data_IF_959393236379
#
_entry.id   IF_959393236379
#
_cell.length_a   1.000
_cell.length_b   1.000
_cell.length_c   1.000
_cell.angle_alpha   90.00
_cell.angle_beta   90.00
_cell.angle_gamma   90.00
#
_symmetry.space_group_name_H-M   'P 1'
#
loop_
_entity.id
_entity.type
_entity.pdbx_description
1 polymer ?
#
# COMPACT_ATOMS: atom_id res chain seq x y z
N UNK A 1 7.73 -11.65 -29.06
CA UNK A 1 5.96 -11.72 -29.69
C UNK A 1 5.81 -10.16 -28.74
N UNK A 2 5.22 -8.74 -29.29
CA UNK A 2 4.80 -8.30 -28.10
C UNK A 2 3.24 -8.46 -28.35
N UNK A 3 2.95 -8.48 -26.68
CA UNK A 3 1.22 -9.25 -26.42
C UNK A 3 0.14 -8.46 -27.20
N UNK A 4 -1.07 -8.96 -27.00
CA UNK A 4 -2.27 -8.73 -27.63
C UNK A 4 -2.93 -7.70 -27.27
N UNK A 5 -2.30 -6.96 -26.43
CA UNK A 5 -3.23 -5.54 -25.83
C UNK A 5 -2.51 -4.31 -26.45
N UNK A 6 -3.68 -3.35 -26.83
CA UNK A 6 -3.32 -2.55 -27.77
C UNK A 6 -3.35 -1.12 -26.77
N UNK A 7 -2.29 -0.45 -27.00
CA UNK A 7 -2.14 1.00 -26.37
C UNK A 7 -3.68 2.08 -26.26
N UNK A 8 -3.91 2.51 -25.71
CA UNK A 8 -4.44 3.79 -25.74
C UNK A 8 -3.93 5.33 -25.43
N UNK A 9 -4.28 6.14 -25.68
CA UNK A 9 -4.14 8.02 -25.87
C UNK A 9 -4.99 8.37 -24.62
N UNK A 10 -4.13 9.23 -23.95
CA UNK A 10 -4.56 9.43 -22.25
C UNK A 10 -4.97 10.64 -22.19
N UNK A 11 -5.58 11.39 -21.31
CA UNK A 11 -5.36 12.77 -20.55
C UNK A 11 -3.85 13.38 -21.04
N UNK A 12 -3.30 12.68 -20.54
CA UNK A 12 -1.50 13.80 -21.11
C UNK A 12 -1.05 13.34 -22.35
N UNK A 13 -1.03 14.12 -23.24
CA UNK A 13 -0.41 14.17 -24.47
C UNK A 13 0.94 13.30 -24.28
N UNK A 14 0.96 12.14 -25.78
CA UNK A 14 2.30 11.41 -25.57
C UNK A 14 2.46 10.22 -24.74
N UNK A 15 1.71 9.85 -23.72
CA UNK A 15 1.24 9.44 -23.10
C UNK A 15 0.42 7.94 -23.67
N UNK A 16 0.68 6.95 -23.43
CA UNK A 16 -0.13 5.88 -23.50
C UNK A 16 -0.26 4.80 -23.11
N UNK A 17 -1.43 3.98 -22.57
CA UNK A 17 -1.46 3.01 -21.39
C UNK A 17 -2.14 2.24 -22.25
N UNK A 18 -2.33 0.45 -21.19
CA UNK A 18 -3.36 -0.55 -22.20
C UNK A 18 -4.66 -0.21 -21.99
N UNK A 19 -5.52 -0.23 -23.31
CA UNK A 19 -6.58 -0.21 -24.02
C UNK A 19 -7.79 -1.04 -22.06
N UNK A 20 -7.19 -1.50 -21.10
CA UNK A 20 -7.66 -2.16 -20.03
C UNK A 20 -7.80 -1.17 -19.12
N UNK A 21 -7.26 -0.03 -19.33
CA UNK A 21 -7.23 1.16 -18.33
C UNK A 21 -7.84 2.77 -18.97
N UNK A 22 -9.13 2.29 -19.31
CA UNK A 22 -9.89 3.07 -19.97
C UNK A 22 -10.72 4.56 -19.18
N UNK A 23 -10.80 4.31 -17.67
CA UNK A 23 -11.31 5.24 -16.95
C UNK A 23 -9.89 5.75 -16.68
N UNK A 24 -9.13 5.41 -16.18
CA UNK A 24 -7.70 5.74 -15.88
C UNK A 24 -6.46 6.51 -16.67
N UNK A 25 -6.97 6.56 -18.16
CA UNK A 25 -6.43 6.88 -19.07
C UNK A 25 -7.28 8.63 -19.19
N UNK A 26 -8.66 8.74 -18.82
CA UNK A 26 -9.08 10.39 -18.73
C UNK A 26 -8.03 10.90 -17.58
N UNK A 27 -7.99 10.17 -16.40
CA UNK A 27 -7.16 10.73 -15.34
C UNK A 27 -5.82 10.60 -15.18
N UNK A 28 -4.95 10.29 -16.42
CA UNK A 28 -3.34 10.91 -16.24
C UNK A 28 -3.00 11.94 -16.29
N UNK A 29 -3.66 13.08 -16.55
CA UNK A 29 -3.45 14.12 -15.83
C UNK A 29 -2.77 14.68 -14.36
N UNK A 30 -3.29 13.85 -13.82
CA UNK A 30 -3.39 13.67 -12.57
C UNK A 30 -2.22 12.79 -11.61
N UNK A 31 -1.74 12.04 -12.74
CA UNK A 31 -0.32 11.32 -12.36
C UNK A 31 0.70 11.32 -12.82
N UNK A 32 2.38 10.91 -12.61
CA UNK A 32 3.37 10.64 -12.75
C UNK A 32 3.61 9.27 -13.13
N UNK A 33 4.30 8.82 -14.54
CA UNK A 33 4.32 7.27 -14.61
C UNK A 33 6.08 7.05 -14.49
N UNK A 34 6.25 6.32 -13.79
CA UNK A 34 7.59 6.10 -13.20
C UNK A 34 8.40 5.05 -14.15
N UNK A 35 8.93 5.20 -15.15
CA UNK A 35 9.19 3.87 -16.06
C UNK A 35 10.38 3.64 -16.19
N UNK A 36 11.33 4.13 -14.78
CA UNK A 36 12.57 3.58 -14.85
C UNK A 36 12.94 2.74 -13.99
N UNK A 37 11.83 1.84 -13.12
CA UNK A 37 12.13 1.36 -11.93
C UNK A 37 12.72 0.44 -12.76
N UNK A 38 13.75 -0.28 -11.58
CA UNK A 38 14.49 -1.56 -11.67
C UNK A 38 15.33 -1.93 -10.48
N UNK A 39 15.53 -3.01 -10.64
CA UNK A 39 16.27 -3.70 -8.98
C UNK A 39 16.86 -5.48 -9.63
N UNK A 40 17.46 -5.75 -8.71
CA UNK A 40 18.15 -7.05 -8.48
C UNK A 40 17.64 -8.05 -7.93
N UNK A 41 15.98 -7.48 -7.54
CA UNK A 41 15.38 -8.76 -6.66
C UNK A 41 14.60 -9.30 -7.52
N UNK A 42 14.51 -10.38 -8.07
CA UNK A 42 13.28 -10.97 -8.90
C UNK A 42 12.40 -12.17 -7.96
N UNK A 43 12.63 -12.05 -6.83
CA UNK A 43 11.91 -12.83 -5.91
C UNK A 43 10.81 -11.99 -5.41
N UNK A 44 9.40 -12.75 -5.05
CA UNK A 44 8.61 -11.83 -4.64
C UNK A 44 8.69 -11.65 -3.24
N UNK A 45 8.40 -12.61 -2.40
CA UNK A 45 9.08 -12.06 -1.09
C UNK A 45 10.81 -11.19 -0.60
N UNK A 46 11.75 -11.19 -1.03
CA UNK A 46 13.10 -9.91 -1.08
C UNK A 46 12.50 -8.50 -2.37
N UNK A 47 11.72 -8.96 -3.21
CA UNK A 47 11.29 -7.87 -3.72
C UNK A 47 10.38 -7.07 -3.47
N UNK A 48 8.95 -7.92 -2.73
CA UNK A 48 8.18 -6.59 -1.76
C UNK A 48 9.04 -6.25 -0.40
N UNK A 49 9.77 -7.10 0.31
CA UNK A 49 10.49 -6.23 1.45
C UNK A 49 11.72 -4.98 0.88
N UNK A 50 11.96 -5.57 0.03
CA UNK A 50 13.01 -3.99 -0.70
C UNK A 50 11.83 -3.08 -1.01
N UNK A 51 11.05 -2.93 -1.19
CA UNK A 51 10.11 -1.77 -2.19
C UNK A 51 8.98 -1.32 -0.82
N UNK A 52 8.91 -1.96 0.55
CA UNK A 52 8.59 -1.38 1.46
C UNK A 52 9.43 -1.01 2.60
N UNK A 53 10.69 -1.45 2.32
CA UNK A 53 11.69 -1.11 3.48
C UNK A 53 13.22 -0.45 2.78
N UNK A 54 13.22 -0.50 2.11
CA UNK A 54 14.76 0.52 1.35
C UNK A 54 15.66 -0.66 1.68
N UNK A 55 15.57 -1.56 1.92
CA UNK A 55 16.58 -2.62 2.33
C UNK A 55 16.35 -4.02 1.68
N UNK A 56 17.24 -4.39 1.73
CA UNK A 56 17.77 -6.07 0.99
C UNK A 56 17.79 -7.07 2.74
N UNK A 57 16.12 -8.00 2.29
CA UNK A 57 16.05 -8.98 3.72
C UNK A 57 17.52 -9.99 3.23
N UNK A 58 18.82 -9.45 4.11
CA UNK A 58 19.78 -10.53 3.98
C UNK A 58 20.16 -11.56 4.91
N UNK A 59 18.37 -11.53 5.64
CA UNK A 59 18.75 -12.51 6.94
C UNK A 59 19.22 -11.66 8.35
N UNK A 60 19.44 -10.48 8.18
CA UNK A 60 19.86 -9.67 9.81
C UNK A 60 19.09 -9.84 10.69
N UNK A 61 19.85 -9.88 11.80
CA UNK A 61 19.18 -9.31 12.79
C UNK A 61 17.90 -8.42 13.07
N UNK A 62 18.08 -7.17 12.40
CA UNK A 62 17.41 -6.05 12.16
C UNK A 62 16.07 -6.17 11.36
N UNK A 63 15.12 -6.22 12.11
CA UNK A 63 13.87 -5.97 11.37
C UNK A 63 13.50 -4.38 11.04
N UNK A 64 13.80 -4.03 9.40
CA UNK A 64 13.63 -2.40 9.03
C UNK A 64 12.12 -2.54 9.14
N UNK A 65 11.49 -1.00 9.24
CA UNK A 65 10.59 -1.04 9.32
C UNK A 65 9.95 -0.27 7.56
N UNK A 66 8.80 -0.79 7.51
CA UNK A 66 8.11 -0.58 6.39
C UNK A 66 8.05 1.24 5.94
N UNK A 67 8.04 1.64 4.84
CA UNK A 67 7.48 2.95 4.54
C UNK A 67 6.07 3.90 5.42
N UNK A 68 5.02 2.88 5.78
CA UNK A 68 3.80 2.96 6.21
C UNK A 68 4.29 3.31 7.85
N UNK A 69 5.28 2.25 8.12
CA UNK A 69 5.08 2.30 9.94
C UNK A 69 6.22 3.67 9.62
N UNK A 70 7.00 3.98 8.86
CA UNK A 70 7.90 5.53 8.58
C UNK A 70 7.44 6.26 8.88
N UNK A 71 5.82 6.46 8.04
CA UNK A 71 5.16 7.59 7.49
C UNK A 71 4.01 7.79 8.97
N UNK A 72 4.41 7.01 9.67
CA UNK A 72 3.05 6.78 11.01
C UNK A 72 3.98 7.19 12.22
N UNK A 73 5.32 6.49 12.43
CA UNK A 73 5.97 7.66 13.32
C UNK A 73 6.36 8.92 12.84
N UNK A 74 6.52 9.18 11.95
CA UNK A 74 7.21 10.79 11.57
C UNK A 74 6.10 11.42 11.59
N UNK A 75 4.60 11.41 11.12
CA UNK A 75 3.60 12.10 11.03
C UNK A 75 2.08 11.80 11.59
N UNK A 76 2.48 10.51 12.49
CA UNK A 76 1.31 9.89 13.10
C UNK A 76 1.19 10.71 14.41
N UNK A 77 -0.58 10.77 15.06
CA UNK A 77 -0.59 11.18 16.19
C UNK A 77 -0.82 10.42 17.14
N UNK A 78 -0.23 10.10 18.33
CA UNK A 78 -0.05 9.42 19.47
C UNK A 78 -1.69 9.66 19.99
N UNK A 79 -2.09 10.40 20.33
CA UNK A 79 -3.35 11.14 21.08
C UNK A 79 -4.68 10.57 20.56
N UNK A 80 -4.47 10.50 18.90
CA UNK A 80 -5.66 9.46 17.94
C UNK A 80 -5.89 8.55 18.32
N UNK A 81 -7.24 8.44 18.41
CA UNK A 81 -8.21 6.91 18.29
C UNK A 81 -8.20 5.77 17.59
N UNK A 82 -7.62 6.34 16.44
CA UNK A 82 -7.39 5.43 14.75
C UNK A 82 -5.80 5.49 15.20
N UNK A 83 -5.50 4.02 14.56
CA UNK A 83 -3.92 3.97 14.21
C UNK A 83 -3.37 4.98 12.95
N UNK A 84 -2.19 4.91 13.69
CA UNK A 84 -1.55 5.83 12.24
C UNK A 84 -1.54 4.84 11.27
N UNK A 85 -1.34 3.49 11.15
CA UNK A 85 -1.14 2.44 9.24
C UNK A 85 -2.17 1.83 9.33
N UNK A 86 -3.13 1.35 8.70
CA UNK A 86 -3.88 0.48 8.57
C UNK A 86 -3.36 -0.03 6.85
N UNK A 87 -3.37 -1.55 7.26
CA UNK A 87 -3.42 -2.41 5.97
C UNK A 87 -4.83 -3.08 5.42
N UNK A 88 -4.96 -3.33 4.40
CA UNK A 88 -6.01 -3.93 3.86
C UNK A 88 -6.14 -4.39 2.56
N UNK A 89 -7.00 -5.50 2.90
CA UNK A 89 -6.60 -6.91 2.20
C UNK A 89 -5.34 -7.87 2.73
N UNK A 90 -4.97 -8.37 1.86
CA UNK A 90 -3.80 -9.53 2.10
C UNK A 90 -2.57 -9.56 2.15
N UNK A 91 -2.26 -8.34 3.34
CA UNK A 91 -1.09 -7.62 3.26
C UNK A 91 0.70 -8.98 3.20
N UNK A 92 1.49 -8.78 2.60
CA UNK A 92 2.78 -9.52 3.03
C UNK A 92 3.17 -9.31 4.54
N UNK A 93 2.68 -9.89 5.53
CA UNK A 93 3.09 -9.44 6.87
C UNK A 93 5.08 -9.71 6.95
N UNK A 94 5.76 -9.83 6.16
CA UNK A 94 6.96 -9.84 6.30
C UNK A 94 7.56 -8.55 6.38
N UNK A 95 6.62 -7.84 5.03
CA UNK A 95 7.16 -7.25 4.56
C UNK A 95 6.49 -5.34 5.14
N UNK A 96 5.03 -5.85 5.71
CA UNK A 96 4.48 -4.79 6.49
C UNK A 96 4.46 -4.82 7.86
N UNK A 97 5.95 -4.31 8.39
CA UNK A 97 5.88 -4.02 9.89
C UNK A 97 6.41 -2.77 10.42
N UNK A 98 6.55 -2.84 11.54
CA UNK A 98 6.76 -1.66 12.19
C UNK A 98 8.29 -1.71 12.30
N UNK A 99 8.90 -3.25 12.37
CA UNK A 99 10.45 -3.14 12.33
C UNK A 99 10.97 -2.26 13.87
N UNK A 100 12.12 -2.04 13.46
CA UNK A 100 12.50 -1.61 15.13
C UNK A 100 12.08 0.03 15.80
N UNK A 101 10.93 0.25 14.97
CA UNK A 101 10.35 1.37 15.18
C UNK A 101 9.03 1.31 16.92
N UNK A 102 8.94 0.02 16.74
CA UNK A 102 8.22 -0.61 17.73
C UNK A 102 6.60 -0.39 17.55
N UNK A 103 6.05 -1.30 18.64
CA UNK A 103 4.19 -1.52 18.45
C UNK A 103 3.40 0.26 18.17
N UNK A 104 4.19 1.16 18.20
CA UNK A 104 3.13 2.48 18.29
C UNK A 104 3.18 2.37 16.77
N UNK A 105 3.89 2.17 15.81
CA UNK A 105 4.02 1.96 14.07
C UNK A 105 3.68 1.17 13.89
N UNK A 106 3.16 -0.07 14.82
CA UNK A 106 2.67 -1.24 13.57
C UNK A 106 1.38 -1.08 12.86
N UNK A 107 0.84 -1.33 11.72
CA UNK A 107 -0.08 -1.15 11.34
C UNK A 107 -1.64 -1.93 12.12
N UNK A 108 -2.56 -1.87 11.56
CA UNK A 108 -3.82 -2.75 12.44
C UNK A 108 -4.35 -2.82 10.53
N UNK A 109 -4.49 -4.68 10.60
CA UNK A 109 -4.86 -4.93 9.61
C UNK A 109 -6.11 -5.37 9.46
N UNK A 110 -7.00 -5.04 8.05
CA UNK A 110 -8.45 -5.17 7.98
C UNK A 110 -7.95 -6.35 6.67
N UNK A 111 -8.42 -7.75 7.02
CA UNK A 111 -8.41 -8.79 6.04
C UNK A 111 -9.38 -8.47 4.78
N UNK A 112 -10.92 -8.50 5.24
CA UNK A 112 -11.95 -8.14 4.61
C UNK A 112 -12.42 -6.92 4.71
N UNK A 113 -11.98 -5.75 3.71
CA UNK A 113 -13.00 -4.57 3.55
C UNK A 113 -14.17 -4.39 3.69
N UNK A 114 -15.28 -5.52 3.36
CA UNK A 114 -16.47 -5.68 3.22
C UNK A 114 -17.14 -5.82 4.71
N UNK A 115 -16.66 -6.61 5.21
CA UNK A 115 -16.47 -7.03 7.14
C UNK A 115 -16.26 -5.35 7.82
N UNK A 116 -15.15 -4.94 7.38
CA UNK A 116 -14.64 -4.31 8.05
C UNK A 116 -14.08 -4.76 9.39
N UNK A 117 -13.60 -4.18 10.31
CA UNK A 117 -12.60 -4.79 11.68
C UNK A 117 -13.70 -5.52 12.62
N UNK A 118 -13.15 -6.58 12.80
CA UNK A 118 -13.56 -7.84 14.02
C UNK A 118 -13.60 -7.25 15.49
N UNK A 119 -14.50 -8.00 15.95
CA UNK A 119 -14.73 -7.12 17.56
C UNK A 119 -14.63 -5.58 18.06
N UNK A 120 -15.43 -4.70 17.01
CA UNK A 120 -15.13 -3.35 17.52
C UNK A 120 -16.37 -2.52 18.64
N UNK A 121 -16.94 -3.54 18.79
CA UNK A 121 -17.52 -3.58 20.22
C UNK A 121 -17.52 -4.62 20.74
N UNK A 122 -17.55 -3.74 22.19
CA UNK A 122 -17.35 -4.91 23.72
C UNK A 122 -18.56 -5.84 23.64
N UNK A 123 -17.72 -6.87 24.05
CA UNK A 123 -18.48 -8.24 24.57
C UNK A 123 -19.62 -7.68 26.07
N UNK A 124 -20.50 -7.98 25.77
CA UNK A 124 -21.83 -7.60 27.13
C UNK A 124 -21.91 -5.72 27.15
N UNK A 125 -22.34 -5.71 28.00
CA UNK A 125 -22.71 -4.23 28.73
C UNK A 125 -21.09 -3.14 28.54
N UNK A 126 -21.45 -1.63 28.33
CA UNK A 126 -20.00 -1.10 27.87
C UNK A 126 -19.45 -0.78 29.43
N UNK A 127 -20.39 -0.52 30.41
CA UNK A 127 -19.84 -0.84 32.06
C UNK A 127 -19.29 -1.63 32.50
N UNK A 128 -19.79 -3.34 32.06
CA UNK A 128 -18.89 -4.08 32.58
C UNK A 128 -17.40 -4.05 31.51
N UNK A 129 -17.56 -4.05 30.66
CA UNK A 129 -16.43 -4.28 29.75
C UNK A 129 -15.30 -2.87 30.64
N UNK A 130 -15.85 -1.73 31.13
CA UNK A 130 -14.98 -0.76 31.35
C UNK A 130 -14.57 -0.83 32.30
N UNK A 131 -15.03 -1.73 33.93
CA UNK A 131 -14.97 -2.39 34.90
C UNK A 131 -13.83 -3.23 34.57
N UNK A 132 -14.07 -4.55 33.73
CA UNK A 132 -12.60 -5.44 33.36
C UNK A 132 -11.40 -5.08 33.18
N UNK A 133 -11.41 -3.66 31.82
CA UNK A 133 -10.26 -2.68 31.53
C UNK A 133 -9.72 -2.11 33.10
N UNK A 134 -10.39 -1.84 33.49
CA UNK A 134 -9.84 -1.26 34.95
C UNK A 134 -9.03 -2.13 35.72
N UNK A 135 -9.57 -3.30 36.18
CA UNK A 135 -9.24 -4.19 36.85
C UNK A 135 -7.84 -5.13 36.23
N UNK A 136 -8.07 -5.16 34.84
CA UNK A 136 -7.20 -5.60 34.48
C UNK A 136 -5.31 -4.27 34.47
N UNK A 137 -5.78 -3.08 34.23
CA UNK A 137 -5.08 -2.28 34.49
C UNK A 137 -4.18 -2.01 35.94
N UNK A 138 -5.30 -2.29 36.88
CA UNK A 138 -4.97 -2.31 38.56
C UNK A 138 -3.77 -3.74 38.54
N UNK A 139 -3.97 -4.85 38.18
CA UNK A 139 -3.43 -5.89 38.03
C UNK A 139 -1.94 -5.85 37.62
N UNK A 140 -1.99 -5.12 36.31
CA UNK A 140 -0.65 -5.49 35.64
C UNK A 140 0.16 -4.29 36.14
N UNK A 141 -0.11 -3.16 36.89
CA UNK A 141 0.47 -2.13 37.35
C UNK A 141 1.90 -2.90 37.90
N UNK A 142 1.73 -3.35 38.87
CA UNK A 142 2.53 -3.76 40.21
C UNK A 142 4.04 -4.83 38.97
N UNK A 143 3.16 -5.62 37.92
CA UNK A 143 3.97 -6.16 37.36
C UNK A 143 4.73 -5.35 36.41
N UNK A 144 4.61 -4.04 36.06
CA UNK A 144 4.87 -3.34 35.07
C UNK A 144 6.16 -2.75 35.61
N UNK A 145 5.95 -2.55 37.02
CA UNK A 145 6.75 -1.37 37.55
C UNK A 145 7.90 -2.19 38.04
N UNK A 146 7.73 -3.62 38.60
CA UNK A 146 9.34 -4.40 38.71
C UNK A 146 9.66 -5.39 37.61
N UNK A 147 9.19 -5.50 36.10
CA UNK A 147 9.80 -6.19 35.36
C UNK A 147 10.15 -5.21 34.44
N UNK A 148 9.52 -4.07 34.02
CA UNK A 148 9.95 -2.95 32.53
C UNK A 148 10.72 -4.08 31.52
N UNK A 149 9.55 -4.64 31.05
CA UNK A 149 9.93 -5.44 29.75
C UNK A 149 9.46 -4.95 28.58
N UNK A 150 9.88 -4.98 27.85
CA UNK A 150 10.18 -4.59 26.11
C UNK A 150 8.49 -5.06 25.90
N UNK A 151 8.31 -6.55 25.79
CA UNK A 151 7.37 -6.68 25.23
C UNK A 151 5.58 -6.97 26.12
N UNK A 152 6.32 -6.54 27.42
CA UNK A 152 4.96 -5.79 28.41
C UNK A 152 4.22 -4.16 27.66
N UNK A 153 5.32 -3.76 27.92
CA UNK A 153 5.11 -2.49 27.24
C UNK A 153 4.08 -2.50 25.89
N UNK A 154 5.08 -3.21 24.70
CA UNK A 154 4.19 -3.36 23.43
C UNK A 154 2.65 -4.12 23.80
N UNK A 155 2.25 -4.82 24.35
CA UNK A 155 0.93 -5.29 24.49
C UNK A 155 0.38 -4.49 25.32
N UNK A 156 0.79 -3.73 26.21
CA UNK A 156 -0.21 -2.99 26.68
C UNK A 156 -0.48 -1.57 25.48
N UNK A 157 0.58 -1.04 25.04
CA UNK A 157 -0.12 -0.23 24.06
C UNK A 157 -0.62 -1.17 23.02
N UNK A 158 -0.55 -1.99 22.18
CA UNK A 158 -1.93 -2.79 21.61
C UNK A 158 -3.22 -2.63 22.22
N UNK A 159 -3.12 -3.32 23.64
CA UNK A 159 -4.22 -2.95 24.49
C UNK A 159 -5.16 -1.87 24.21
N UNK A 160 -4.08 -0.56 24.85
CA UNK A 160 -5.21 0.13 25.18
C UNK A 160 -5.29 1.24 23.89
N UNK A 161 -4.76 1.04 22.67
CA UNK A 161 -5.17 1.39 21.62
C UNK A 161 -6.35 1.03 20.79
N UNK A 162 -6.47 -0.53 21.01
CA UNK A 162 -7.80 -1.53 20.54
C UNK A 162 -8.59 -0.62 21.62
N UNK A 163 -8.71 -0.74 23.10
CA UNK A 163 -9.68 -0.26 23.92
C UNK A 163 -10.34 1.19 23.60
N UNK A 164 -9.23 2.11 23.30
CA UNK A 164 -9.21 3.19 22.63
C UNK A 164 -10.49 3.66 21.04
N UNK A 165 -9.99 2.72 20.31
CA UNK A 165 -10.76 2.27 19.01
C UNK A 165 -12.16 2.24 19.08
N UNK A 166 -12.15 1.40 19.74
CA UNK A 166 -13.71 0.48 20.37
C UNK A 166 -14.50 1.62 20.92
N UNK A 167 -14.29 2.84 21.62
CA UNK A 167 -14.92 3.92 22.24
C UNK A 167 -14.66 4.56 21.48
N UNK A 168 -14.01 5.20 19.74
CA UNK A 168 -14.38 6.22 19.49
C UNK A 168 -15.27 6.22 18.24
N UNK A 169 -16.06 7.07 17.87
CA UNK A 169 -16.60 7.13 16.88
C UNK A 169 -15.67 7.05 15.13
N UNK A 170 -14.75 7.18 15.32
CA UNK A 170 -14.12 7.01 13.93
C UNK A 170 -13.89 5.57 13.84
N UNK A 171 -13.91 4.42 14.20
CA UNK A 171 -14.26 3.30 13.80
C UNK A 171 -15.15 3.31 12.82
N UNK A 172 -16.12 4.21 12.46
CA UNK A 172 -17.17 4.35 11.86
C UNK A 172 -16.90 4.27 10.43
N UNK A 173 -14.95 4.74 10.40
CA UNK A 173 -14.94 4.53 8.94
C UNK A 173 -14.23 3.56 8.33
N UNK A 174 -14.32 2.26 9.17
CA UNK A 174 -14.35 0.55 8.58
C UNK A 174 -14.95 0.05 8.44
N UNK A 175 -16.34 0.99 8.48
CA UNK A 175 -17.94 0.34 8.04
C UNK A 175 -18.29 0.79 6.51
N UNK A 176 -18.61 0.25 5.68
CA UNK A 176 -18.44 0.95 4.29
C UNK A 176 -19.95 0.38 4.15
N UNK A 177 -20.92 0.54 4.66
CA UNK A 177 -22.45 0.33 4.80
C UNK A 177 -23.36 1.82 5.35
N UNK A 178 -22.03 2.37 5.61
CA UNK A 178 -22.70 3.91 5.26
C UNK A 178 -22.38 4.95 4.05
N UNK A 179 -22.08 4.32 3.32
CA UNK A 179 -21.87 5.02 1.60
C UNK A 179 -22.73 4.66 1.01
N UNK A 180 -23.32 5.47 0.45
CA UNK A 180 -24.59 5.44 -0.49
C UNK A 180 -23.96 3.89 -1.52
N UNK A 181 -25.36 3.17 -1.78
CA UNK A 181 -24.98 1.93 -2.49
C UNK A 181 -24.04 2.29 -4.11
N UNK A 182 -24.27 3.79 -4.37
CA UNK A 182 -24.09 4.45 -6.24
C UNK A 182 -22.56 4.56 -5.83
N UNK A 183 -21.84 4.99 -4.33
CA UNK A 183 -20.51 5.24 -4.27
C UNK A 183 -19.55 3.48 -4.36
N UNK A 184 -20.64 3.03 -3.55
CA UNK A 184 -20.28 1.11 -3.39
C UNK A 184 -19.58 0.77 -4.30
N UNK A 185 -20.91 0.61 -5.52
CA UNK A 185 -20.78 0.32 -6.83
C UNK A 185 -19.60 0.83 -7.82
N UNK A 186 -19.28 2.34 -7.71
CA UNK A 186 -18.39 2.69 -8.89
C UNK A 186 -16.80 2.20 -8.49
N UNK A 187 -16.46 1.73 -7.33
CA UNK A 187 -15.62 0.93 -6.60
C UNK A 187 -15.33 -0.23 -7.21
N UNK A 188 -16.57 -0.83 -7.43
CA UNK A 188 -16.48 -2.44 -7.87
C UNK A 188 -17.34 -3.49 -6.63
N UNK A 189 -18.13 -3.73 -7.10
CA UNK A 189 -18.93 -4.37 -5.93
C UNK A 189 -18.12 -6.41 -5.83
N UNK A 190 -18.33 -6.67 -4.18
CA UNK A 190 -17.49 -7.96 -4.43
C UNK A 190 -18.70 -9.04 -5.11
N UNK A 191 -17.73 -9.88 -5.61
CA UNK A 191 -18.71 -10.87 -6.58
C UNK A 191 -19.48 -10.53 -7.69
N UNK A 192 -19.12 -8.82 -8.15
CA UNK A 192 -20.25 -8.44 -9.37
C UNK A 192 -19.53 -9.28 -10.56
N UNK A 193 -18.30 -10.05 -10.85
CA UNK A 193 -17.89 -10.57 -11.82
C UNK A 193 -18.68 -11.86 -11.98
N UNK A 194 -19.28 -12.22 -13.35
CA UNK A 194 -19.91 -13.57 -13.37
C UNK A 194 -18.84 -14.63 -12.97
N UNK A 195 -19.07 -15.85 -12.58
CA UNK A 195 -18.58 -16.89 -12.18
C UNK A 195 -18.43 -17.42 -13.23
N UNK A 196 -16.88 -17.96 -13.31
CA UNK A 196 -16.21 -18.53 -14.74
C UNK A 196 -17.27 -19.65 -14.69
N UNK A 197 -17.53 -19.54 -16.25
CA UNK A 197 -18.23 -20.51 -16.68
C UNK A 197 -17.38 -22.25 -16.42
N UNK A 198 -18.84 -22.98 -16.82
CA UNK A 198 -18.12 -24.37 -16.39
C UNK A 198 -17.34 -24.78 -17.30
N UNK A 199 -15.98 -25.10 -16.46
CA UNK A 199 -14.51 -25.13 -17.56
C UNK A 199 -14.25 -24.62 -17.44
N UNK A 200 -14.25 -23.06 -17.04
CA UNK A 200 -13.62 -21.65 -17.19
C UNK A 200 -13.05 -22.22 -15.38
N UNK A 201 -11.43 -21.93 -15.61
CA UNK A 201 -10.67 -21.20 -14.38
C UNK A 201 -11.43 -19.68 -13.62
N UNK A 202 -11.18 -19.73 -12.25
CA UNK A 202 -11.43 -18.41 -12.16
C UNK A 202 -10.27 -17.82 -11.82
N UNK A 203 -10.08 -16.98 -12.63
CA UNK A 203 -8.45 -15.58 -13.29
C UNK A 203 -8.40 -15.07 -12.27
N UNK A 204 -9.05 -14.45 -11.40
CA UNK A 204 -8.84 -13.42 -10.54
C UNK A 204 -9.74 -13.27 -8.95
N UNK A 205 -9.36 -14.31 -8.13
CA UNK A 205 -9.95 -14.66 -6.90
C UNK A 205 -11.59 -14.07 -6.54
N UNK A 206 -11.56 -13.65 -5.72
CA UNK A 206 -12.85 -12.35 -5.60
C UNK A 206 -12.93 -11.11 -5.98
N UNK A 207 -13.91 -11.02 -7.10
CA UNK A 207 -13.63 -10.09 -7.35
C UNK A 207 -14.37 -8.69 -6.86
N UNK A 208 -13.71 -6.94 -6.84
CA UNK A 208 -14.67 -6.46 -5.73
C UNK A 208 -13.71 -6.28 -4.48
N UNK A 209 -13.29 -6.89 -3.88
CA UNK A 209 -12.28 -6.65 -2.64
C UNK A 209 -11.34 -5.43 -2.69
N UNK A 210 -10.91 -5.34 -3.99
CA UNK A 210 -9.73 -4.64 -4.20
C UNK A 210 -10.67 -3.03 -4.06
N UNK A 211 -11.26 -2.97 -4.67
CA UNK A 211 -12.20 -2.09 -4.48
C UNK A 211 -12.79 -0.62 -3.22
N UNK A 212 -13.68 -2.38 -2.75
CA UNK A 212 -13.79 -2.07 -1.31
C UNK A 212 -12.88 -1.48 -0.51
N UNK A 213 -11.36 -2.46 -0.96
CA UNK A 213 -10.50 -1.44 0.11
C UNK A 213 -10.01 0.04 -0.16
N UNK A 214 -10.22 -0.08 -1.40
CA UNK A 214 -9.96 1.96 -1.95
C UNK A 214 -10.88 2.43 -0.93
N UNK A 215 -11.99 1.83 -1.60
CA UNK A 215 -13.30 3.31 -0.67
C UNK A 215 -13.05 3.02 0.75
N UNK A 216 -12.39 1.97 1.81
CA UNK A 216 -12.16 2.06 2.93
C UNK A 216 -11.13 2.93 2.86
N UNK A 217 -10.05 2.69 2.11
CA UNK A 217 -9.03 3.58 2.65
C UNK A 217 -9.38 4.82 2.28
N UNK A 218 -10.03 5.35 1.36
CA UNK A 218 -10.11 6.81 0.84
C UNK A 218 -10.74 7.41 2.65
N UNK A 219 -11.82 6.87 3.07
CA UNK A 219 -12.92 7.15 4.59
C UNK A 219 -12.01 6.97 5.85
N UNK A 220 -10.89 6.19 5.56
CA UNK A 220 -9.67 6.62 6.48
C UNK A 220 -9.05 7.55 6.41
N UNK A 221 -8.37 7.98 5.23
CA UNK A 221 -7.86 9.20 4.81
C UNK A 221 -8.38 10.66 5.76
N UNK A 222 -9.73 10.12 5.34
CA UNK A 222 -10.61 11.84 5.31
C UNK A 222 -10.67 11.36 7.26
N UNK A 223 -10.60 10.55 7.66
CA UNK A 223 -10.51 10.41 9.22
C UNK A 223 -9.03 11.08 9.56
N UNK A 224 -8.35 11.23 8.63
CA UNK A 224 -6.97 11.75 9.45
C UNK A 224 -5.88 10.88 9.39
N UNK A 225 -6.41 9.35 8.60
CA UNK A 225 -5.09 8.35 9.11
C UNK A 225 -3.69 9.12 8.28
N UNK A 226 -2.63 8.57 8.39
CA UNK A 226 -1.19 8.96 8.15
C UNK A 226 -0.87 7.83 6.42
N UNK A 227 -1.33 6.64 6.69
CA UNK A 227 -1.19 6.03 5.95
C UNK A 227 -1.73 4.89 6.12
N UNK A 228 -2.46 4.48 4.46
CA UNK A 228 -3.23 3.56 4.30
C UNK A 228 -2.76 2.71 2.76
N UNK A 229 -2.54 1.14 3.14
CA UNK A 229 -1.79 0.13 2.58
C UNK A 229 -3.10 -0.80 2.05
N UNK A 230 -3.83 -0.73 0.88
CA UNK A 230 -4.39 -1.79 0.02
C UNK A 230 -3.83 -2.31 -1.02
N UNK A 231 -3.55 -3.93 -0.45
CA UNK A 231 -3.51 -4.89 -1.56
C UNK A 231 -4.47 -5.68 -1.97
N UNK A 232 -4.04 -5.67 -3.42
CA UNK A 232 -4.78 -6.19 -4.25
C UNK A 232 -4.16 -7.65 -4.29
N UNK A 233 -6.42 -8.51 -4.35
CA UNK A 233 -5.96 -10.00 -4.34
C UNK A 233 -5.11 -10.16 -3.02
N UNK A 234 -4.22 -11.46 -3.27
CA UNK A 234 -3.36 -11.74 -1.68
C UNK A 234 -1.98 -11.43 -1.57
N UNK A 235 -1.69 -9.98 -2.81
CA UNK A 235 -0.79 -9.64 -3.11
C UNK A 235 0.80 -10.17 -4.33
N UNK A 236 0.23 -11.07 -4.58
CA UNK A 236 1.37 -12.09 -6.03
C UNK A 236 -0.09 -12.41 -6.62
N UNK A 237 -1.18 -11.81 -6.85
CA UNK A 237 -2.20 -12.22 -8.45
C UNK A 237 -1.77 -11.82 -9.38
N UNK A 238 -0.87 -10.74 -9.84
CA UNK A 238 -0.17 -10.55 -10.83
C UNK A 238 0.88 -11.21 -11.19
N UNK A 239 1.05 -12.77 -10.55
CA UNK A 239 1.87 -13.94 -11.04
C UNK A 239 1.33 -14.45 -12.01
N UNK A 240 1.38 -13.84 -12.96
CA UNK A 240 0.96 -14.10 -14.81
C UNK A 240 1.95 -15.43 -14.86
N UNK A 241 2.07 -16.37 -14.54
CA UNK A 241 3.15 -17.75 -15.12
C UNK A 241 2.49 -18.38 -16.22
N UNK A 242 0.96 -17.91 -16.09
CA UNK A 242 0.29 -18.98 -16.62
C UNK A 242 -1.27 -17.94 -16.94
N UNK A 243 -1.95 -18.70 -18.44
CA UNK A 243 -2.93 -17.36 -18.90
C UNK A 243 -2.59 -16.21 -18.89
N UNK A 244 -1.54 -15.96 -18.78
CA UNK A 244 -0.82 -14.35 -19.06
C UNK A 244 -2.02 -13.24 -19.49
N UNK A 245 -2.65 -13.23 -20.50
CA UNK A 245 -3.35 -12.59 -21.23
C UNK A 245 -4.70 -11.97 -20.06
N UNK A 246 -5.74 -13.57 -20.58
CA UNK A 246 -6.81 -12.99 -19.91
C UNK A 246 -6.60 -12.80 -18.45
N UNK A 247 -5.73 -13.28 -17.55
CA UNK A 247 -5.70 -13.27 -16.08
C UNK A 247 -5.26 -11.35 -15.69
N UNK A 248 -4.29 -10.57 -17.11
CA UNK A 248 -4.01 -9.52 -16.86
C UNK A 248 -4.86 -8.48 -17.51
N UNK A 249 -5.69 -9.10 -18.05
CA UNK A 249 -6.98 -8.58 -18.72
C UNK A 249 -8.13 -8.01 -17.25
N UNK A 250 -8.33 -9.23 -16.96
CA UNK A 250 -9.26 -9.21 -15.58
C UNK A 250 -8.95 -8.13 -14.48
N UNK A 251 -7.75 -8.63 -13.79
CA UNK A 251 -7.05 -8.03 -13.02
C UNK A 251 -6.80 -6.00 -13.07
N UNK A 252 -6.43 -5.56 -14.67
CA UNK A 252 -6.44 -4.14 -15.14
C UNK A 252 -8.08 -3.82 -15.14
N UNK A 253 -8.64 -4.86 -15.38
CA UNK A 253 -10.27 -3.84 -15.39
C UNK A 253 -10.26 -3.43 -13.92
N UNK A 254 -10.32 -4.82 -13.19
CA UNK A 254 -10.74 -4.23 -11.60
C UNK A 254 -10.08 -3.38 -11.04
N UNK A 255 -8.36 -2.97 -11.06
CA UNK A 255 -7.92 -2.03 -11.09
C UNK A 255 -7.99 -0.58 -11.40
N UNK A 256 -8.45 -0.54 -12.64
CA UNK A 256 -8.62 0.42 -13.88
C UNK A 256 -10.12 1.19 -13.03
N UNK A 257 -11.04 0.52 -12.36
CA UNK A 257 -12.13 0.72 -11.66
C UNK A 257 -11.87 1.17 -10.41
N UNK A 258 -11.23 0.47 -9.11
CA UNK A 258 -10.39 1.12 -8.14
C UNK A 258 -9.82 2.21 -7.91
N UNK A 259 -8.87 2.23 -9.01
CA UNK A 259 -7.97 3.03 -8.85
C UNK A 259 -8.69 4.66 -9.43
N UNK A 260 -9.51 4.21 -10.41
CA UNK A 260 -9.86 5.36 -11.19
C UNK A 260 -11.12 6.43 -10.18
N UNK A 261 -11.84 5.82 -9.77
CA UNK A 261 -13.29 5.79 -8.37
C UNK A 261 -12.49 6.16 -7.17
N UNK A 262 -11.20 6.14 -6.65
CA UNK A 262 -10.33 6.53 -5.85
C UNK A 262 -9.63 7.60 -6.28
N UNK A 263 -9.49 8.17 -7.17
CA UNK A 263 -8.72 9.32 -7.58
C UNK A 263 -9.63 10.58 -7.66
N UNK A 264 -10.78 9.89 -8.88
CA UNK A 264 -12.39 11.15 -8.75
C UNK A 264 -12.59 10.88 -7.21
N UNK A 265 -12.87 10.42 -6.27
CA UNK A 265 -13.21 10.92 -4.85
C UNK A 265 -12.70 11.46 -4.21
N UNK A 266 -11.45 11.02 -4.51
CA UNK A 266 -10.03 11.88 -3.65
C UNK A 266 -10.16 13.58 -4.19
N UNK A 267 -10.44 13.83 -5.47
CA UNK A 267 -10.39 14.94 -6.33
C UNK A 267 -11.38 16.06 -6.04
N UNK A 268 -12.93 15.20 -6.16
CA UNK A 268 -14.19 16.13 -5.70
C UNK A 268 -14.30 16.33 -4.04
N UNK A 269 -13.49 15.72 -3.20
CA UNK A 269 -13.10 16.19 -1.49
C UNK A 269 -12.37 17.12 -1.64
N UNK A 270 -11.68 17.54 -2.47
CA UNK A 270 -10.17 18.26 -2.64
C UNK A 270 -9.19 17.46 -1.63
N UNK A 271 -9.40 16.29 -1.67
CA UNK A 271 -8.17 15.62 -1.16
C UNK A 271 -6.64 14.82 -1.73
N UNK A 272 -7.02 15.34 -3.02
CA UNK A 272 -6.31 14.81 -3.98
C UNK A 272 -5.11 15.19 -3.88
N UNK A 273 -4.78 16.89 -3.67
CA UNK A 273 -4.05 17.95 -4.26
C UNK A 273 -2.61 17.82 -2.16
N UNK A 274 -3.54 16.95 -1.03
CA UNK A 274 -3.07 16.68 0.03
C UNK A 274 -2.51 14.88 0.35
N UNK A 275 -3.11 14.62 -0.59
CA UNK A 275 -2.68 13.12 -0.75
C UNK A 275 -2.30 12.06 -1.79
N UNK A 276 -1.02 11.79 -1.31
CA UNK A 276 -0.15 11.48 -2.11
C UNK A 276 -0.87 9.58 -2.48
N UNK A 277 -1.35 9.39 -3.67
CA UNK A 277 -1.69 7.59 -4.14
C UNK A 277 -0.73 7.08 -4.69
N UNK A 278 0.67 6.00 -4.23
CA UNK A 278 1.38 5.45 -4.55
C UNK A 278 0.87 3.83 -5.07
N UNK A 279 0.40 3.47 -6.21
CA UNK A 279 0.30 2.66 -7.03
C UNK A 279 1.27 2.12 -7.73
N UNK A 280 1.72 0.66 -6.74
CA UNK A 280 3.36 -0.01 -7.20
C UNK A 280 3.03 -1.49 -7.56
N UNK A 281 3.58 -2.43 -8.18
CA UNK A 281 4.30 -3.62 -7.64
C UNK A 281 6.14 -3.95 -7.25
N UNK A 282 5.99 -5.08 -6.98
CA UNK A 282 7.50 -5.64 -7.01
C UNK A 282 8.02 -5.50 -7.81
N UNK A 283 7.96 -6.01 -8.92
CA UNK A 283 8.41 -6.05 -9.96
C UNK A 283 7.39 -6.21 -11.47
N UNK A 284 8.25 -6.34 -13.05
CA UNK A 284 7.65 -6.36 -14.12
C UNK A 284 7.63 -7.77 -14.44
N UNK A 285 6.91 -7.87 -15.77
CA UNK A 285 7.16 -8.73 -16.41
C UNK A 285 7.69 -9.69 -17.36
N UNK A 286 8.62 -10.21 -17.58
CA UNK A 286 9.34 -10.69 -18.81
C UNK A 286 8.76 -10.10 -20.27
N UNK A 287 9.17 -9.41 -21.03
CA UNK A 287 8.63 -8.71 -22.03
C UNK A 287 8.02 -9.88 -23.29
N UNK A 288 8.53 -10.78 -23.48
CA UNK A 288 8.31 -12.02 -24.32
C UNK A 288 7.47 -13.25 -23.42
N UNK A 289 6.26 -13.51 -24.20
CA UNK A 289 6.00 -14.35 -23.57
C UNK A 289 6.04 -15.66 -24.04
N UNK A 290 5.85 -17.01 -23.30
CA UNK A 290 6.18 -18.04 -23.76
C UNK A 290 5.62 -18.96 -22.81
N UNK A 291 4.86 -19.48 -23.49
CA UNK A 291 3.97 -21.55 -22.99
C UNK A 291 2.74 -20.98 -22.58
N UNK A 292 2.42 -19.45 -23.02
CA UNK A 292 1.05 -18.91 -21.97
C UNK A 292 1.20 -17.76 -21.00
N UNK A 293 2.41 -17.80 -20.81
CA UNK A 293 2.94 -17.47 -20.01
C UNK A 293 3.81 -15.88 -19.65
N UNK A 294 4.07 -15.08 -18.33
CA UNK A 294 5.38 -14.63 -17.90
C UNK A 294 6.37 -14.37 -17.09
N UNK A 295 7.27 -14.76 -17.22
CA UNK A 295 8.34 -14.62 -15.82
C UNK A 295 8.34 -13.37 -15.11
N UNK A 296 9.05 -13.69 -13.72
CA UNK A 296 9.79 -12.26 -12.91
C UNK A 296 10.55 -11.44 -14.43
N UNK A 297 10.25 -10.18 -13.92
CA UNK A 297 11.45 -9.21 -14.90
C UNK A 297 11.67 -8.06 -13.34
N UNK A 298 12.72 -8.14 -12.96
CA UNK A 298 13.36 -6.74 -11.84
C UNK A 298 14.27 -5.81 -12.91
N UNK A 299 14.33 -6.05 -14.26
CA UNK A 299 15.53 -5.10 -14.99
C UNK A 299 14.24 -4.11 -15.25
N UNK A 300 13.14 -4.04 -15.16
CA UNK A 300 12.23 -2.97 -15.89
C UNK A 300 10.45 -3.08 -15.28
N UNK A 301 10.15 -2.16 -15.16
CA UNK A 301 8.81 -2.15 -15.10
C UNK A 301 8.14 -0.10 -14.19
N UNK A 302 7.10 -0.53 -14.01
CA UNK A 302 6.32 1.10 -13.55
C UNK A 302 5.80 1.13 -12.61
N UNK A 303 5.53 1.84 -12.13
CA UNK A 303 5.01 2.40 -10.72
C UNK A 303 4.30 3.69 -10.94
N UNK A 304 3.22 4.21 -10.74
CA UNK A 304 2.66 5.48 -10.88
C UNK A 304 2.55 6.48 -9.39
N UNK A 305 2.63 7.56 -9.30
CA UNK A 305 2.44 8.12 -8.49
C UNK A 305 1.26 9.52 -9.04
N UNK A 306 0.24 9.66 -7.67
CA UNK A 306 -0.98 10.50 -8.35
C UNK A 306 -1.32 11.52 -6.84
N UNK A 307 -1.19 12.90 -7.64
CA UNK A 307 -2.08 13.71 -6.42
C UNK A 307 -0.47 13.78 -5.42
N UNK A 308 -0.94 14.45 -4.60
CA UNK A 308 0.07 15.03 -3.53
C UNK A 308 0.66 16.10 -3.43
N UNK A 309 0.25 17.05 -4.26
CA UNK A 309 0.90 18.05 -5.27
C UNK A 309 1.95 17.52 -5.84
N UNK A 310 2.11 16.89 -6.83
CA UNK A 310 3.12 16.68 -7.72
C UNK A 310 2.29 17.08 -9.08
N UNK A 311 3.65 16.80 -9.75
CA UNK A 311 3.53 17.19 -11.45
C UNK A 311 3.00 16.16 -11.96
N UNK A 312 1.66 16.30 -12.34
CA UNK A 312 0.93 15.10 -12.75
C UNK A 312 1.17 15.07 -14.39
N UNK A 313 0.42 14.58 -15.18
CA UNK A 313 0.68 14.63 -16.64
C UNK A 313 1.91 14.52 -17.44
N UNK A 314 2.95 13.68 -16.83
CA UNK A 314 4.01 13.36 -17.35
C UNK A 314 4.64 11.84 -17.18
N UNK A 315 5.89 11.18 -18.05
CA UNK A 315 5.93 9.87 -17.64
C UNK A 315 7.38 9.89 -17.39
N UNK A 316 8.23 9.54 -16.69
CA UNK A 316 9.85 9.35 -16.29
C UNK A 316 10.71 8.42 -16.48
N UNK A 317 11.49 8.66 -17.03
CA UNK A 317 12.62 8.00 -17.80
C UNK A 317 11.72 6.66 -19.18
N UNK A 318 12.48 5.98 -19.64
CA UNK A 318 11.86 5.20 -20.62
C UNK A 318 12.78 3.66 -20.90
N UNK A 319 11.64 2.57 -21.41
CA UNK A 319 12.63 1.09 -21.45
C UNK A 319 13.03 1.08 -23.03
N UNK A 320 13.97 0.21 -23.15
CA UNK A 320 14.04 0.20 -24.44
C UNK A 320 12.73 -0.54 -25.28
N UNK A 321 13.16 -0.39 -26.50
CA UNK A 321 11.71 -0.85 -27.77
C UNK A 321 11.16 -2.07 -27.25
N UNK A 322 11.93 -3.03 -26.92
CA UNK A 322 10.85 -4.12 -26.21
C UNK A 322 10.86 -4.23 -24.66
N UNK A 323 11.00 -2.71 -24.22
CA UNK A 323 10.43 -3.03 -22.89
C UNK A 323 11.38 -3.73 -21.58
N UNK A 324 12.45 -4.08 -22.29
CA UNK A 324 12.89 -5.07 -21.65
C UNK A 324 14.04 -4.26 -20.34
N UNK A 325 14.65 -3.09 -20.83
CA UNK A 325 15.78 -3.02 -19.74
C UNK A 325 15.36 -1.16 -19.76
N UNK A 326 15.40 -0.98 -18.43
CA UNK A 326 15.43 0.60 -18.62
C UNK A 326 17.37 1.36 -19.08
N UNK A 327 16.76 2.11 -19.98
CA UNK A 327 17.36 2.74 -20.80
C UNK A 327 17.79 4.39 -20.81
N UNK A 328 16.98 5.80 -20.09
CA UNK A 328 17.05 6.65 -19.67
C UNK A 328 16.05 6.30 -18.22
N UNK A 329 16.69 7.52 -17.32
CA UNK A 329 16.11 7.72 -15.95
C UNK A 329 15.94 6.31 -14.63
N UNK A 330 17.24 5.74 -14.87
CA UNK A 330 17.00 4.73 -13.72
C UNK A 330 16.71 4.86 -12.60
N UNK A 331 15.50 4.47 -12.12
CA UNK A 331 15.22 4.88 -10.40
C UNK A 331 15.41 3.30 -9.57
N UNK A 332 16.22 3.88 -8.98
CA UNK A 332 16.24 2.81 -7.28
C UNK A 332 15.23 2.63 -6.88
N UNK A 333 15.28 1.60 -5.14
CA UNK A 333 14.04 1.69 -4.68
C UNK A 333 14.57 2.76 -3.53
N UNK A 334 16.08 2.88 -3.24
CA UNK A 334 16.08 4.21 -2.20
C UNK A 334 15.67 5.55 -2.89
N UNK A 335 15.92 5.84 -4.32
CA UNK A 335 15.34 7.13 -5.05
C UNK A 335 13.93 7.11 -5.11
N UNK A 336 13.38 6.29 -5.40
CA UNK A 336 11.77 6.25 -5.10
C UNK A 336 11.11 6.37 -3.92
N UNK A 337 11.40 5.65 -3.02
CA UNK A 337 11.35 6.10 -1.02
C UNK A 337 11.58 7.68 -0.96
N UNK A 338 13.43 7.66 -0.74
CA UNK A 338 13.28 9.61 -0.58
C UNK A 338 12.68 10.49 -1.22
N UNK A 339 12.42 10.15 -2.55
CA UNK A 339 11.20 10.89 -3.68
C UNK A 339 9.88 10.77 -2.61
N UNK A 340 8.72 9.42 -2.35
CA UNK A 340 7.54 9.52 -1.73
C UNK A 340 8.13 10.80 -0.10
N UNK A 341 9.23 10.20 0.71
CA UNK A 341 9.69 11.10 2.13
C UNK A 341 9.76 12.52 1.51
N UNK A 342 10.09 12.72 0.42
CA UNK A 342 9.97 14.17 0.24
C UNK A 342 8.43 15.02 -0.09
N UNK A 343 8.10 14.52 -0.41
CA UNK A 343 6.66 14.60 -0.84
C UNK A 343 6.12 14.81 0.34
N UNK A 344 6.19 13.80 1.49
CA UNK A 344 5.18 13.80 2.15
C UNK A 344 6.24 14.50 3.58
N UNK A 345 7.20 15.35 2.80
CA UNK A 345 7.97 16.48 4.05
C UNK A 345 8.44 15.25 5.24
N UNK A 346 9.07 14.60 4.68
CA UNK A 346 9.58 13.79 5.55
C UNK A 346 11.66 13.54 5.24
N UNK A 347 12.19 14.05 6.12
CA UNK A 347 13.06 13.87 6.10
C UNK A 347 13.96 12.45 5.94
N UNK A 348 14.06 11.69 4.71
CA UNK A 348 14.32 10.72 4.54
C UNK A 348 16.03 10.31 5.24
N UNK A 349 16.69 11.19 5.29
CA UNK A 349 18.41 11.30 5.94
C UNK A 349 18.03 10.93 7.31
N UNK A 350 16.72 11.29 7.97
CA UNK A 350 17.07 11.64 9.34
C UNK A 350 17.47 9.97 10.29
N UNK A 351 18.03 9.73 10.91
CA UNK A 351 18.92 8.64 11.42
C UNK A 351 18.10 7.96 12.76
N UNK A 352 17.32 6.47 12.90
CA UNK A 352 16.92 6.27 13.62
C UNK A 352 18.56 5.16 14.65
N UNK A 353 18.11 4.70 15.92
CA UNK A 353 18.83 4.31 16.99
C UNK A 353 18.64 3.07 17.46
N UNK A 354 18.05 2.16 16.62
CA UNK A 354 17.28 0.79 16.89
C UNK A 354 18.26 0.20 18.57
N UNK A 355 17.37 -0.17 19.32
CA UNK A 355 18.02 -0.98 21.12
C UNK A 355 18.81 -2.41 20.42
N UNK A 356 19.91 -2.54 20.90
CA UNK A 356 21.51 -3.76 20.69
C UNK A 356 21.83 -2.82 19.01
N UNK A 357 21.40 -2.58 18.32
CA UNK A 357 22.36 -1.74 16.95
C UNK A 357 23.23 -0.94 17.03
N UNK A 358 24.82 -0.57 17.20
CA UNK A 358 25.33 0.41 17.43
C UNK A 358 25.75 1.60 16.49
N UNK A 359 25.22 1.38 15.35
CA UNK A 359 25.33 1.82 13.94
C UNK A 359 23.90 2.66 13.51
N UNK A 360 23.32 4.18 13.74
CA UNK A 360 22.02 4.56 13.39
C UNK A 360 21.63 3.83 12.03
N UNK A 361 20.67 3.76 11.76
CA UNK A 361 19.88 3.20 10.48
C UNK A 361 19.06 4.46 10.13
N UNK A 362 19.23 5.38 8.85
CA UNK A 362 18.55 6.37 7.97
C UNK A 362 17.11 5.91 7.48
N UNK A 363 16.23 6.37 7.59
CA UNK A 363 15.21 6.02 7.27
C UNK A 363 15.39 5.41 5.60
N UNK A 364 16.00 6.20 4.87
CA UNK A 364 16.34 5.41 3.61
C UNK A 364 17.83 5.12 3.20
N UNK A 365 18.15 4.52 2.94
CA UNK A 365 19.73 4.01 2.60
C UNK A 365 19.93 4.84 1.29
N UNK A 366 20.69 5.68 1.86
CA UNK A 366 21.86 7.08 0.90
C UNK A 366 22.80 6.92 0.53
N UNK A 367 23.53 5.51 1.45
CA UNK A 367 24.83 5.14 0.99
C UNK A 367 25.57 4.99 -0.36
N UNK A 368 24.42 4.46 -1.44
CA UNK A 368 24.63 4.65 -2.44
C UNK A 368 24.72 6.04 -3.13
N UNK A 369 23.94 7.10 -2.59
CA UNK A 369 23.60 8.40 -3.35
C UNK A 369 22.03 8.41 -4.05
N UNK A 370 21.42 9.12 -3.66
CA UNK A 370 19.66 9.47 -3.73
C UNK A 370 19.60 10.15 -4.94
N UNK A 371 18.93 10.07 -5.86
CA UNK A 371 18.59 10.70 -7.34
C UNK A 371 17.08 10.82 -6.97
N UNK A 372 17.00 11.78 -6.43
CA UNK A 372 14.99 12.00 -6.02
C UNK A 372 14.80 12.37 -7.36
N UNK A 373 13.31 12.20 -7.75
CA UNK A 373 12.98 11.89 -9.43
C UNK A 373 12.54 13.42 -9.00
N UNK A 374 13.15 14.49 -9.29
CA UNK A 374 13.03 16.00 -9.40
C UNK A 374 12.27 16.70 -10.43
N UNK A 375 11.98 15.50 -11.68
CA UNK A 375 11.17 15.73 -12.22
C UNK A 375 9.82 16.21 -12.14
N UNK A 376 9.20 15.16 -11.44
CA UNK A 376 7.69 15.03 -10.72
C UNK A 376 7.35 16.11 -9.56
N UNK A 377 8.35 16.98 -8.90
CA UNK A 377 8.48 17.67 -7.64
C UNK A 377 8.05 19.42 -8.02
#
# INVERSE_FOLDING_TARGET
MRGEFKPIDTSAPGIRISEHFPKFAKLMKHAAILRGMCTQESDHKLATYNLHTGYQNRGGVVAYPSLGAIVASELGKRDVALPNFVTIGRAPQEAVSAGFLGPDSQPLGVTDPVRGLDYIEPIGAQAAFARKVDLLQQLEKPFREEYQSVAGDAHRSAFERAVKLMNSQQKQAFDLTREPDSVRAAYGRPGAAAPPKRGEKNLTGETGGFGQGCLMARRLIETGIPFVEVVMGDGVGWDTHRDNFPRTRALSLECDTAMSALVEDLAERGLLDTTLVVWMGEFGRTPQCGGGGRNHWAKAWSSVLIGGGIKGGQAVGKTDRDGATVIDRPISVPDFLATICTILGIDYRKKNHPAGVDRPISIVDASKGVKLISEIL
#
